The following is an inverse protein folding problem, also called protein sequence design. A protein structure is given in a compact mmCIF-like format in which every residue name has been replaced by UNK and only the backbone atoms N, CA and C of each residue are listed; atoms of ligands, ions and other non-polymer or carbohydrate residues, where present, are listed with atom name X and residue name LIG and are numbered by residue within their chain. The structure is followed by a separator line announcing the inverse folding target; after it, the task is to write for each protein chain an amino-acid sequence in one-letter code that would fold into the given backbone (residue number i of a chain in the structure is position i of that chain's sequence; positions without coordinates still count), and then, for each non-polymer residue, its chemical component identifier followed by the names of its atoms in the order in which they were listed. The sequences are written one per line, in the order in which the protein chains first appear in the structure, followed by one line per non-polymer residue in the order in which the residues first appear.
data_IF_943423631689
#
_entry.id   IF_943423631689
#
_cell.length_a   1.000
_cell.length_b   1.000
_cell.length_c   1.000
_cell.angle_alpha   90.00
_cell.angle_beta   90.00
_cell.angle_gamma   90.00
#
_symmetry.space_group_name_H-M   'P 1'
#
loop_
_entity.id
_entity.type
_entity.pdbx_description
1 polymer ?
#
# COMPACT_ATOMS: atom_id res chain seq x y z
N UNK A 1 21.70 15.16 13.93
CA UNK A 1 20.66 15.99 13.37
C UNK A 1 20.06 16.60 14.44
N UNK A 2 19.76 17.51 15.32
CA UNK A 2 18.54 17.84 16.34
C UNK A 2 17.43 17.35 15.32
N UNK A 3 16.51 16.92 16.24
CA UNK A 3 15.12 17.06 15.64
C UNK A 3 14.69 18.02 15.40
N UNK A 4 14.38 18.73 14.01
CA UNK A 4 13.74 19.51 13.74
C UNK A 4 12.37 19.32 14.05
N UNK A 5 12.13 20.35 15.11
CA UNK A 5 10.57 20.03 15.82
C UNK A 5 9.89 20.00 14.37
N UNK A 6 9.03 19.44 14.77
CA UNK A 6 7.74 19.29 13.48
C UNK A 6 7.05 20.62 13.63
N UNK A 7 7.06 21.09 12.69
CA UNK A 7 6.58 22.54 12.76
C UNK A 7 4.78 23.00 12.33
N UNK A 8 4.16 22.53 13.40
CA UNK A 8 2.62 22.04 13.23
C UNK A 8 2.14 23.81 12.81
N UNK A 9 2.56 24.35 13.01
CA UNK A 9 2.08 25.75 12.91
C UNK A 9 2.21 26.54 11.23
N UNK A 10 2.54 25.91 10.55
CA UNK A 10 2.75 26.13 9.13
C UNK A 10 1.49 25.77 8.09
N UNK A 11 0.86 24.82 8.91
CA UNK A 11 0.21 23.84 7.75
C UNK A 11 -2.12 24.38 7.93
N UNK A 12 -2.30 24.74 7.21
CA UNK A 12 -3.95 25.02 6.97
C UNK A 12 -4.38 24.22 7.46
N UNK A 13 -5.12 23.19 8.29
CA UNK A 13 -5.95 22.08 7.96
C UNK A 13 -7.57 21.96 7.00
N UNK A 14 -7.51 21.08 6.39
CA UNK A 14 -8.42 21.20 5.19
C UNK A 14 -7.90 22.01 3.88
N UNK A 15 -6.95 22.52 3.89
CA UNK A 15 -6.69 23.30 2.34
C UNK A 15 -5.89 22.21 1.59
N UNK A 16 -5.68 21.98 0.12
CA UNK A 16 -4.41 21.62 -0.59
C UNK A 16 -3.73 22.61 -0.91
N UNK A 17 -1.97 22.32 -0.93
CA UNK A 17 -1.59 23.58 -1.83
C UNK A 17 -1.96 23.92 -2.77
N UNK A 18 -2.32 25.37 -3.26
CA UNK A 18 -2.56 25.83 -4.47
C UNK A 18 -1.64 25.55 -5.71
N UNK A 19 -0.66 24.88 -5.55
CA UNK A 19 0.62 24.69 -6.24
C UNK A 19 -0.27 23.67 -7.33
N UNK A 20 -0.91 22.62 -5.98
CA UNK A 20 -1.20 21.64 -7.00
C UNK A 20 -2.72 21.47 -7.54
N UNK A 21 -2.82 22.51 -7.64
CA UNK A 21 -4.73 23.01 -7.94
C UNK A 21 -4.52 22.30 -9.16
N UNK A 22 -4.04 22.55 -10.19
CA UNK A 22 -4.18 21.64 -11.61
C UNK A 22 -4.21 20.41 -11.82
N UNK A 23 -2.99 19.35 -10.78
CA UNK A 23 -2.55 18.08 -10.88
C UNK A 23 -3.91 17.45 -9.97
N UNK A 24 -4.53 18.45 -9.24
CA UNK A 24 -5.56 17.34 -8.63
C UNK A 24 -6.89 17.99 -8.66
N UNK A 25 -7.29 18.37 -9.79
CA UNK A 25 -8.63 19.05 -10.38
C UNK A 25 -9.41 18.11 -10.11
N UNK A 26 -8.96 16.71 -10.70
CA UNK A 26 -10.15 15.49 -10.93
C UNK A 26 -10.31 14.63 -9.88
N UNK A 27 -9.52 14.96 -8.33
CA UNK A 27 -10.01 14.66 -6.96
C UNK A 27 -10.73 14.97 -6.71
N UNK A 28 -11.63 14.61 -5.44
CA UNK A 28 -12.32 15.47 -4.29
C UNK A 28 -11.51 16.18 -3.55
N UNK A 29 -11.87 17.61 -3.23
CA UNK A 29 -10.51 18.14 -3.10
C UNK A 29 -10.42 18.24 -1.46
N UNK A 30 -11.55 17.68 -0.55
CA UNK A 30 -11.38 17.09 0.81
C UNK A 30 -10.33 15.64 1.28
N UNK A 31 -9.76 15.37 -0.60
CA UNK A 31 -8.61 14.31 0.02
C UNK A 31 -7.75 14.62 0.68
N UNK A 32 -6.85 15.94 -0.35
CA UNK A 32 -5.47 16.07 -0.45
C UNK A 32 -5.55 17.43 0.68
N UNK A 33 -5.20 17.15 1.65
CA UNK A 33 -5.40 18.13 2.68
C UNK A 33 -4.25 18.69 3.14
N UNK A 34 -3.46 19.33 4.36
CA UNK A 34 -2.62 19.38 4.95
C UNK A 34 -2.57 18.20 6.36
N UNK A 35 -4.01 17.96 6.64
CA UNK A 35 -3.73 16.80 7.53
C UNK A 35 -3.29 15.64 7.23
N UNK A 36 -3.76 15.25 6.22
CA UNK A 36 -3.40 14.35 5.43
C UNK A 36 -1.77 14.48 5.27
N UNK A 37 -1.26 15.24 4.52
CA UNK A 37 0.74 15.22 3.98
C UNK A 37 1.35 14.82 5.97
N UNK A 38 0.86 15.83 6.83
CA UNK A 38 1.19 15.59 8.37
C UNK A 38 1.36 14.55 8.89
N UNK A 39 0.04 13.91 8.81
CA UNK A 39 0.04 12.53 9.23
C UNK A 39 0.91 11.44 8.28
N UNK A 40 1.51 11.47 7.19
CA UNK A 40 2.25 10.52 6.44
C UNK A 40 3.72 11.01 6.36
N UNK A 41 3.35 12.70 6.52
CA UNK A 41 5.32 12.63 7.32
C UNK A 41 5.74 12.47 9.10
N UNK A 42 4.50 12.20 9.65
CA UNK A 42 4.51 12.05 10.78
C UNK A 42 4.85 10.80 10.97
N UNK A 43 4.27 9.64 10.42
CA UNK A 43 4.27 7.99 10.23
C UNK A 43 5.65 7.64 10.00
N UNK A 44 6.27 8.39 8.53
CA UNK A 44 7.33 7.96 7.88
C UNK A 44 8.26 8.43 8.97
N UNK A 45 8.38 9.35 10.17
CA UNK A 45 9.11 9.36 11.14
C UNK A 45 9.35 8.64 12.52
N UNK A 46 7.84 8.10 12.13
CA UNK A 46 7.53 7.24 13.18
C UNK A 46 8.23 5.72 13.42
N UNK A 47 8.07 5.58 11.99
CA UNK A 47 8.68 4.34 11.43
C UNK A 47 10.00 4.06 11.53
N UNK A 48 10.89 5.34 11.11
CA UNK A 48 12.13 5.52 11.64
C UNK A 48 12.36 5.34 12.97
N UNK A 49 12.00 5.97 13.95
CA UNK A 49 11.95 5.91 15.79
C UNK A 49 11.45 4.74 16.21
N UNK A 50 10.80 3.26 15.48
CA UNK A 50 10.55 2.30 15.59
C UNK A 50 11.56 1.41 15.18
N UNK A 51 11.96 1.59 13.82
CA UNK A 51 13.71 0.64 13.48
C UNK A 51 14.54 1.12 14.46
N UNK A 52 14.83 2.24 14.91
CA UNK A 52 15.75 2.88 16.28
C UNK A 52 15.93 1.64 17.17
N UNK A 53 14.21 1.43 17.40
CA UNK A 53 13.98 0.67 19.03
C UNK A 53 15.03 -0.89 18.74
N UNK A 54 13.77 -1.61 17.13
CA UNK A 54 14.21 -2.68 16.83
C UNK A 54 16.06 -2.63 16.29
N UNK A 55 16.64 -1.91 16.69
CA UNK A 55 18.10 -2.22 17.33
C UNK A 55 18.70 -2.79 18.09
N UNK A 56 18.24 -2.41 19.24
CA UNK A 56 17.98 -2.68 20.66
C UNK A 56 17.64 -4.20 21.22
N UNK A 57 16.14 -4.30 20.26
CA UNK A 57 15.24 -5.37 20.27
C UNK A 57 16.05 -6.72 19.83
N UNK A 58 16.41 -6.58 18.68
CA UNK A 58 17.34 -7.50 17.65
C UNK A 58 18.68 -7.61 18.36
N UNK A 59 19.05 -7.16 19.24
CA UNK A 59 20.56 -7.23 19.54
C UNK A 59 21.42 -6.69 18.25
N UNK A 60 21.19 -5.61 17.46
CA UNK A 60 22.04 -5.39 16.22
C UNK A 60 22.61 -4.77 16.42
N UNK A 61 22.44 -3.57 17.81
CA UNK A 61 23.90 -2.65 17.51
C UNK A 61 24.95 -3.00 18.16
N UNK A 62 25.19 -4.05 18.90
CA UNK A 62 26.14 -5.00 19.68
C UNK A 62 26.91 -5.31 17.79
N UNK A 63 26.49 -5.91 17.22
CA UNK A 63 26.74 -6.80 15.70
C UNK A 63 27.35 -5.34 15.01
N UNK A 64 26.37 -3.93 14.98
CA UNK A 64 26.96 -3.37 13.88
C UNK A 64 28.05 -2.14 14.27
N UNK A 65 28.82 -2.32 15.29
CA UNK A 65 30.19 -2.00 15.55
C UNK A 65 31.71 -2.01 14.63
N UNK A 66 30.96 -3.13 13.67
CA UNK A 66 31.88 -3.85 12.28
C UNK A 66 30.94 -3.51 11.37
N UNK A 67 31.65 -3.32 9.84
CA UNK A 67 30.84 -3.95 8.74
C UNK A 67 30.32 -4.88 8.63
N UNK A 68 29.09 -5.07 8.79
CA UNK A 68 28.30 -6.31 8.56
C UNK A 68 27.37 -6.62 7.38
N UNK A 69 26.85 -7.54 6.49
CA UNK A 69 25.62 -7.75 5.69
C UNK A 69 24.57 -8.36 6.17
N UNK A 70 23.40 -8.19 6.08
CA UNK A 70 22.40 -8.43 6.42
C UNK A 70 22.31 -10.43 6.36
N UNK A 71 23.53 -10.65 5.44
CA UNK A 71 23.25 -12.21 5.65
C UNK A 71 24.46 -12.39 7.01
N UNK A 72 25.16 -11.76 7.27
CA UNK A 72 26.03 -11.98 8.37
C UNK A 72 25.74 -11.85 9.70
N UNK A 73 24.59 -10.79 9.70
CA UNK A 73 23.93 -10.40 10.69
C UNK A 73 22.71 -11.54 11.03
N UNK A 74 22.19 -12.23 9.97
CA UNK A 74 21.15 -13.18 10.28
C UNK A 74 21.71 -14.75 10.62
N UNK A 75 22.94 -14.66 9.73
CA UNK A 75 24.22 -15.68 10.80
C UNK A 75 24.45 -16.00 12.53
N UNK A 76 25.05 -14.99 12.63
CA UNK A 76 25.35 -14.15 14.19
C UNK A 76 24.39 -14.18 14.98
N UNK A 77 23.15 -13.59 14.40
CA UNK A 77 22.21 -13.38 15.80
C UNK A 77 20.52 -15.00 15.80
N UNK A 78 21.34 -15.88 15.01
CA UNK A 78 20.05 -16.99 14.38
C UNK A 78 19.10 -17.01 14.29
N UNK A 79 18.90 -16.00 13.24
CA UNK A 79 17.51 -15.42 12.36
C UNK A 79 17.12 -16.20 11.65
N UNK A 80 15.79 -15.99 11.16
CA UNK A 80 15.39 -17.74 10.42
C UNK A 80 15.36 -16.75 9.00
N UNK A 81 16.18 -17.53 8.00
CA UNK A 81 16.17 -17.58 6.54
C UNK A 81 14.95 -16.12 5.59
N UNK A 82 14.05 -16.21 6.12
CA UNK A 82 12.54 -15.33 5.81
C UNK A 82 12.81 -13.92 6.40
N UNK A 83 13.23 -13.76 7.44
CA UNK A 83 13.51 -12.29 8.05
C UNK A 83 14.57 -11.50 7.74
N UNK A 84 14.80 -12.37 6.63
CA UNK A 84 16.62 -11.22 5.79
C UNK A 84 15.84 -9.93 4.94
N UNK A 85 15.08 -10.34 4.56
CA UNK A 85 13.78 -9.05 3.89
C UNK A 85 13.79 -7.92 4.72
N UNK A 86 12.73 -8.02 5.90
CA UNK A 86 12.91 -7.23 6.66
C UNK A 86 13.62 -6.79 7.57
N UNK A 87 15.08 -7.50 7.77
CA UNK A 87 16.31 -7.15 8.35
C UNK A 87 16.53 -6.05 7.14
N UNK A 88 16.85 -6.10 5.73
CA UNK A 88 16.98 -5.73 4.72
C UNK A 88 16.52 -4.00 5.17
N UNK A 89 15.32 -4.20 5.41
CA UNK A 89 14.54 -3.22 5.31
C UNK A 89 14.70 -1.78 6.56
N UNK A 90 14.65 -2.49 7.56
CA UNK A 90 15.16 -2.03 8.95
C UNK A 90 16.45 -1.64 8.48
N UNK A 91 17.62 -2.47 8.09
CA UNK A 91 19.03 -1.54 7.54
C UNK A 91 19.14 0.01 6.65
N UNK A 92 18.15 -0.11 5.78
CA UNK A 92 17.73 0.69 4.64
C UNK A 92 17.26 2.05 5.65
N UNK A 93 16.19 1.55 6.38
CA UNK A 93 15.51 3.10 7.03
C UNK A 93 16.69 3.87 8.21
N UNK A 94 17.42 2.51 8.49
CA UNK A 94 18.38 3.17 9.74
C UNK A 94 19.44 4.13 9.14
N UNK A 95 20.17 3.91 7.33
CA UNK A 95 21.22 4.08 6.88
C UNK A 95 20.14 5.34 6.08
N UNK A 96 18.91 5.60 5.96
CA UNK A 96 18.06 6.81 5.27
C UNK A 96 18.08 7.68 6.62
N UNK A 97 18.56 7.58 7.78
CA UNK A 97 18.01 8.10 9.13
C UNK A 97 19.49 8.69 9.73
N UNK A 98 20.51 8.06 8.65
CA UNK A 98 21.83 8.52 9.20
C UNK A 98 22.52 7.96 10.59
N UNK A 99 21.61 6.88 11.13
CA UNK A 99 22.06 5.94 12.03
C UNK A 99 22.80 5.43 12.11
N UNK A 100 23.24 4.51 10.16
CA UNK A 100 23.85 3.71 9.57
C UNK A 100 24.54 4.08 8.71
N UNK A 101 26.01 3.72 8.24
CA UNK A 101 26.51 3.86 7.29
C UNK A 101 26.68 3.00 6.22
N UNK A 102 26.59 2.89 5.12
CA UNK A 102 26.56 1.55 4.09
C UNK A 102 27.36 1.74 2.93
N UNK A 103 28.28 0.80 2.51
CA UNK A 103 28.86 0.55 1.47
C UNK A 103 28.21 -0.65 0.52
N UNK A 104 28.26 -0.30 -0.29
CA UNK A 104 27.76 -1.06 -1.44
C UNK A 104 29.14 -1.55 -2.74
N UNK A 105 29.31 -2.92 -2.54
CA UNK A 105 30.76 -3.14 -3.45
C UNK A 105 30.17 -3.95 -5.17
N UNK A 106 28.85 -3.59 -5.05
CA UNK A 106 28.28 -3.73 -5.87
C UNK A 106 27.72 -5.50 -6.28
N UNK A 107 28.45 -6.52 -5.11
CA UNK A 107 28.24 -8.11 -4.61
C UNK A 107 27.67 -8.02 -3.43
N UNK A 108 27.47 -7.25 -2.72
CA UNK A 108 26.96 -7.36 -1.52
C UNK A 108 27.10 -5.70 -0.65
N UNK A 109 25.99 -5.41 0.41
CA UNK A 109 25.94 -3.91 0.88
C UNK A 109 26.12 -4.50 2.30
N UNK A 110 26.90 -3.69 3.03
CA UNK A 110 27.64 -4.01 4.58
C UNK A 110 27.04 -2.77 5.15
N UNK A 111 26.81 -2.93 6.54
CA UNK A 111 26.24 -1.83 7.54
C UNK A 111 27.31 -1.72 8.57
N UNK A 112 27.39 -0.27 9.17
CA UNK A 112 27.78 -0.12 10.51
C UNK A 112 27.41 1.23 11.12
N UNK A 113 27.10 1.02 12.19
CA UNK A 113 26.79 2.44 13.00
C UNK A 113 27.63 3.49 12.70
N UNK A 114 26.87 4.53 12.22
CA UNK A 114 27.78 6.17 12.20
C UNK A 114 27.95 6.84 13.52
N UNK A 115 26.80 6.58 14.26
CA UNK A 115 26.94 7.29 15.98
C UNK A 115 26.00 6.22 16.76
N UNK A 116 26.90 6.61 17.66
CA UNK A 116 25.84 6.19 18.95
C UNK A 116 23.95 6.35 18.54
N UNK A 117 23.24 5.52 18.37
CA UNK A 117 21.58 5.56 18.20
C UNK A 117 21.27 6.39 19.37
N UNK A 118 20.39 7.32 19.12
CA UNK A 118 19.85 7.92 19.59
C UNK A 118 18.78 7.06 20.73
N UNK A 119 17.93 7.56 21.57
CA UNK A 119 16.71 6.96 22.37
C UNK A 119 15.09 7.30 21.70
N UNK A 120 14.78 6.42 21.15
CA UNK A 120 13.45 7.21 20.38
C UNK A 120 12.21 7.21 21.25
N UNK A 121 11.59 8.32 20.63
CA UNK A 121 10.47 9.00 21.86
C UNK A 121 9.28 9.15 21.02
N UNK A 122 9.11 8.03 21.16
CA UNK A 122 7.54 7.19 20.48
C UNK A 122 6.74 7.80 21.06
N UNK A 123 6.61 7.99 22.16
CA UNK A 123 5.26 8.60 23.35
C UNK A 123 5.13 10.10 22.61
N UNK A 124 6.25 11.01 22.52
CA UNK A 124 6.07 12.44 21.95
C UNK A 124 5.51 12.30 20.83
N UNK A 125 6.19 11.63 19.75
CA UNK A 125 5.34 11.64 18.44
C UNK A 125 4.01 10.78 17.80
N UNK A 126 3.79 9.72 18.89
CA UNK A 126 2.23 9.53 19.09
C UNK A 126 1.28 10.70 19.78
N UNK A 127 1.43 11.00 20.40
CA UNK A 127 0.88 12.08 20.94
C UNK A 127 0.63 13.33 20.05
N UNK A 128 2.34 13.82 19.35
CA UNK A 128 1.82 14.79 18.30
C UNK A 128 0.98 13.73 17.02
N UNK A 129 1.01 12.52 16.61
CA UNK A 129 0.03 12.20 15.46
C UNK A 129 -1.40 12.42 16.10
N UNK A 130 -1.60 12.09 17.17
CA UNK A 130 -3.05 12.46 17.77
C UNK A 130 -3.80 13.29 17.59
N UNK A 131 -2.50 14.58 17.89
CA UNK A 131 -3.32 15.89 17.72
C UNK A 131 -3.46 16.49 16.00
N UNK A 132 -2.39 15.80 15.27
CA UNK A 132 -2.52 16.31 13.61
C UNK A 132 -3.96 15.82 13.47
N UNK A 133 -4.38 14.50 14.37
CA UNK A 133 -5.35 13.47 13.42
C UNK A 133 -5.55 12.47 14.39
N UNK A 134 -6.93 12.31 15.46
CA UNK A 134 -7.01 11.57 16.34
C UNK A 134 -7.51 10.28 15.22
N UNK A 135 -7.54 10.10 14.19
CA UNK A 135 -8.13 8.68 13.25
C UNK A 135 -6.82 8.27 13.33
N UNK A 136 -5.28 8.91 13.23
CA UNK A 136 -3.68 8.15 13.04
C UNK A 136 -3.89 7.41 14.23
N UNK A 137 -4.38 7.14 15.28
CA UNK A 137 -4.54 6.11 16.15
C UNK A 137 -4.46 4.85 15.53
N UNK A 138 -5.35 4.45 14.74
CA UNK A 138 -5.45 3.29 13.90
C UNK A 138 -4.44 2.85 13.33
N UNK A 139 -3.46 3.82 12.22
CA UNK A 139 -2.40 3.58 11.79
C UNK A 139 -1.17 2.91 13.02
N UNK A 140 -1.03 3.90 13.60
CA UNK A 140 -0.27 3.76 15.07
C UNK A 140 -0.26 2.68 15.94
N UNK A 141 -1.17 2.22 15.81
CA UNK A 141 -1.65 0.58 16.48
C UNK A 141 -0.99 -0.02 15.98
N UNK A 142 -1.59 0.02 14.99
CA UNK A 142 -0.97 -1.20 13.90
C UNK A 142 0.84 -1.32 13.62
N UNK A 143 1.05 -0.14 13.52
CA UNK A 143 2.91 -0.07 13.45
C UNK A 143 3.39 -0.45 14.77
N UNK A 144 2.89 -0.08 15.61
CA UNK A 144 3.14 -0.83 17.25
C UNK A 144 3.22 -2.14 17.11
N UNK A 145 1.79 -2.58 17.08
CA UNK A 145 1.63 -4.51 16.92
C UNK A 145 2.76 -4.99 16.12
N UNK A 146 2.71 -4.39 14.67
CA UNK A 146 3.67 -5.26 13.91
C UNK A 146 5.19 -5.14 14.41
N UNK A 147 5.49 -3.72 14.80
CA UNK A 147 7.31 -3.80 15.21
C UNK A 147 7.33 -4.83 16.85
N UNK A 148 6.00 -4.42 17.37
CA UNK A 148 6.09 -5.81 18.48
C UNK A 148 6.20 -7.07 18.24
N UNK A 149 5.79 -7.43 17.32
CA UNK A 149 6.29 -8.46 16.66
C UNK A 149 8.07 -9.34 15.92
N UNK A 150 8.63 -8.23 15.40
CA UNK A 150 9.97 -8.50 14.90
C UNK A 150 10.85 -9.64 15.60
N UNK A 151 11.01 -9.14 17.14
CA UNK A 151 11.75 -10.00 17.65
C UNK A 151 11.34 -11.80 17.56
N UNK A 152 10.17 -11.79 17.80
CA UNK A 152 9.44 -13.38 17.71
C UNK A 152 9.32 -14.15 15.98
N UNK A 153 9.43 -12.82 15.56
CA UNK A 153 9.45 -13.47 13.68
C UNK A 153 11.27 -13.83 13.23
N UNK A 154 11.64 -13.28 13.70
CA UNK A 154 13.53 -12.90 13.67
C UNK A 154 13.68 -14.79 14.26
N UNK A 155 13.22 -14.70 15.09
CA UNK A 155 14.19 -15.86 15.84
C UNK A 155 12.96 -17.63 16.03
N UNK A 156 11.46 -17.14 15.43
CA UNK A 156 10.95 -18.13 15.84
C UNK A 156 10.51 -19.02 14.17
N UNK A 157 9.89 -20.10 14.19
CA UNK A 157 9.35 -20.86 12.96
C UNK A 157 7.69 -20.13 12.68
N UNK A 158 7.23 -19.32 13.86
CA UNK A 158 6.15 -18.83 13.47
C UNK A 158 6.39 -17.36 12.62
N UNK A 159 5.67 -17.28 11.42
CA UNK A 159 5.50 -16.07 10.49
C UNK A 159 4.68 -14.95 11.14
N UNK A 160 4.41 -14.28 10.49
CA UNK A 160 3.90 -12.81 10.66
C UNK A 160 2.47 -12.51 10.67
N UNK A 161 2.13 -13.57 9.69
CA UNK A 161 0.50 -13.89 9.34
C UNK A 161 0.23 -14.38 10.51
N UNK A 162 0.27 -15.14 11.37
CA UNK A 162 0.45 -15.41 12.86
C UNK A 162 -0.24 -15.00 13.52
N UNK A 163 0.49 -14.28 13.49
CA UNK A 163 0.73 -12.40 14.29
C UNK A 163 -0.49 -11.95 14.10
N UNK A 164 -0.32 -11.29 13.00
CA UNK A 164 -0.64 -10.31 12.48
C UNK A 164 -2.18 -10.36 11.79
N UNK A 165 -2.75 -11.27 11.73
CA UNK A 165 -4.06 -12.04 11.33
C UNK A 165 -5.23 -12.97 12.00
N UNK A 166 -4.30 -13.27 13.18
CA UNK A 166 -4.93 -13.16 14.75
C UNK A 166 -5.38 -12.64 15.37
N UNK A 167 -6.58 -13.17 16.28
CA UNK A 167 -7.77 -12.51 16.54
C UNK A 167 -7.35 -11.22 17.21
N UNK A 168 -5.93 -10.21 18.01
CA UNK A 168 -5.94 -9.13 18.58
C UNK A 168 -5.45 -8.65 16.92
N UNK A 169 -4.83 -8.68 16.55
CA UNK A 169 -4.40 -8.50 15.00
C UNK A 169 -5.41 -8.21 13.77
N UNK A 170 -6.24 -8.74 13.59
CA UNK A 170 -7.16 -8.73 12.74
C UNK A 170 -8.65 -8.01 13.50
N UNK A 171 -8.36 -7.09 14.27
CA UNK A 171 -9.02 -5.73 14.95
C UNK A 171 -8.54 -4.63 14.31
N UNK A 172 -7.08 -4.61 14.74
CA UNK A 172 -6.30 -3.59 14.41
C UNK A 172 -5.96 -3.43 12.70
N UNK A 173 -6.94 -4.76 11.97
CA UNK A 173 -6.10 -4.23 10.59
C UNK A 173 -7.71 -3.50 10.33
N UNK A 174 -8.78 -3.90 11.05
CA UNK A 174 -10.37 -3.47 10.77
C UNK A 174 -10.00 -2.53 10.87
N UNK A 175 -9.52 -1.74 11.82
CA UNK A 175 -9.42 -0.02 11.95
C UNK A 175 -8.44 0.45 10.81
N UNK A 176 -7.43 0.22 11.01
CA UNK A 176 -6.66 0.71 9.66
C UNK A 176 -7.25 0.87 8.66
N UNK A 177 -7.75 -0.28 8.22
CA UNK A 177 -8.69 -0.27 6.69
C UNK A 177 -9.94 0.31 6.79
N UNK A 178 -10.30 1.28 7.79
CA UNK A 178 -11.32 1.93 7.65
C UNK A 178 -11.30 3.12 7.02
N UNK A 179 -12.50 4.12 6.49
CA UNK A 179 -12.18 5.48 5.58
C UNK A 179 -11.91 6.49 6.28
N UNK A 180 -12.00 6.75 7.41
CA UNK A 180 -11.92 8.06 8.73
C UNK A 180 -10.29 8.09 8.89
N UNK A 181 -9.38 6.66 8.51
CA UNK A 181 -8.21 6.81 8.76
C UNK A 181 -7.68 6.68 7.44
N UNK A 182 -7.07 8.25 7.33
CA UNK A 182 -6.90 9.60 6.04
C UNK A 182 -5.44 8.72 5.78
N UNK A 183 -4.72 8.45 6.18
CA UNK A 183 -3.28 7.24 5.69
C UNK A 183 -3.15 6.57 4.90
N UNK A 184 -3.87 5.47 5.44
CA UNK A 184 -4.90 4.78 4.41
C UNK A 184 -6.12 4.83 3.25
N UNK A 185 -7.33 5.26 3.48
CA UNK A 185 -8.88 6.00 2.82
C UNK A 185 -7.98 6.55 1.37
N UNK A 186 -6.55 7.47 1.52
CA UNK A 186 -5.87 8.53 0.40
C UNK A 186 -6.05 7.20 -0.37
N UNK A 187 -5.46 6.15 -0.32
CA UNK A 187 -5.90 4.85 -1.94
C UNK A 187 -6.92 4.55 -2.21
N UNK A 188 -8.43 4.48 -1.08
CA UNK A 188 -9.41 3.96 -1.77
C UNK A 188 -9.72 5.18 -2.18
N UNK A 189 -9.91 6.49 -1.88
CA UNK A 189 -10.15 8.34 -2.54
C UNK A 189 -9.01 7.92 -4.15
N UNK A 190 -8.22 7.98 -4.28
CA UNK A 190 -7.09 8.14 -5.28
C UNK A 190 -7.60 6.97 -6.68
N UNK A 191 -7.91 5.56 -5.69
CA UNK A 191 -8.18 4.60 -7.02
C UNK A 191 -10.07 4.82 -7.24
N UNK A 192 -10.97 4.96 -6.53
CA UNK A 192 -11.92 5.73 -6.66
C UNK A 192 -12.38 6.59 -7.48
N UNK A 193 -11.82 7.88 -7.63
CA UNK A 193 -12.05 8.79 -8.76
C UNK A 193 -11.17 8.76 -9.72
N UNK A 194 -9.98 7.97 -9.90
CA UNK A 194 -9.19 7.77 -11.51
C UNK A 194 -10.82 6.64 -12.27
N UNK A 195 -11.00 5.67 -11.11
CA UNK A 195 -11.87 4.55 -11.76
C UNK A 195 -13.18 5.34 -12.20
N UNK A 196 -14.30 6.11 -11.64
CA UNK A 196 -15.48 7.15 -12.07
C UNK A 196 -14.84 7.99 -13.30
N UNK A 197 -13.63 8.24 -13.35
CA UNK A 197 -13.22 9.59 -14.54
C UNK A 197 -13.24 8.73 -15.58
N UNK A 198 -13.08 7.25 -15.40
CA UNK A 198 -12.46 6.26 -16.57
C UNK A 198 -14.09 5.72 -17.42
N UNK A 199 -15.52 5.58 -16.31
CA UNK A 199 -16.13 5.08 -16.55
C UNK A 199 -17.15 5.89 -17.12
N UNK A 200 -17.25 7.14 -17.20
CA UNK A 200 -17.99 8.22 -17.16
C UNK A 200 -18.68 8.33 -18.84
N UNK A 201 -18.23 7.69 -19.70
CA UNK A 201 -18.35 7.70 -20.63
C UNK A 201 -19.68 5.94 -21.07
N UNK A 202 -19.45 5.44 -20.38
CA UNK A 202 -20.23 4.11 -20.44
C UNK A 202 -21.71 4.10 -20.19
N UNK A 203 -22.41 3.40 -21.27
CA UNK A 203 -23.92 3.53 -20.81
C UNK A 203 -24.59 2.32 -19.65
N UNK A 204 -23.52 1.41 -19.26
CA UNK A 204 -23.71 0.50 -18.54
C UNK A 204 -22.47 0.27 -17.74
N UNK A 205 -22.73 -0.34 -16.47
CA UNK A 205 -21.21 -0.13 -15.90
C UNK A 205 -21.37 -1.66 -15.04
N UNK A 206 -20.43 -2.53 -15.69
CA UNK A 206 -19.74 -3.99 -15.22
C UNK A 206 -18.42 -3.85 -14.43
N UNK A 207 -18.42 -4.10 -13.19
CA UNK A 207 -17.04 -3.72 -11.67
C UNK A 207 -17.06 -5.06 -11.56
N UNK A 208 -15.41 -5.49 -11.52
CA UNK A 208 -15.43 -6.44 -10.73
C UNK A 208 -13.98 -5.72 -9.85
N UNK A 209 -14.11 -6.13 -8.28
CA UNK A 209 -13.15 -5.69 -7.43
C UNK A 209 -12.70 -6.62 -7.06
N UNK A 210 -11.35 -6.87 -6.90
CA UNK A 210 -10.57 -8.02 -6.67
C UNK A 210 -9.25 -7.26 -5.10
N UNK A 211 -10.20 -8.48 -3.74
CA UNK A 211 -9.23 -8.17 -2.96
C UNK A 211 -9.88 -7.21 -1.86
N UNK A 212 -11.39 -7.23 -1.96
CA UNK A 212 -11.91 -5.91 -1.25
C UNK A 212 -11.91 -5.15 0.38
N UNK A 213 -11.01 -6.74 0.88
CA UNK A 213 -10.58 -6.73 2.33
C UNK A 213 -12.31 -6.29 2.92
N UNK A 214 -12.07 -5.51 3.73
CA UNK A 214 -13.69 -4.55 4.46
C UNK A 214 -14.20 -3.69 4.09
N UNK A 215 -14.36 -3.91 2.40
CA UNK A 215 -14.80 -2.72 2.19
C UNK A 215 -14.97 -1.18 1.56
N UNK A 216 -13.67 -1.03 1.88
CA UNK A 216 -13.75 0.51 2.93
C UNK A 216 -13.19 1.20 0.77
N UNK A 217 -12.92 0.33 -0.06
CA UNK A 217 -12.42 0.89 -1.25
C UNK A 217 -13.45 0.91 -2.06
N UNK A 218 -14.83 -0.15 -1.82
CA UNK A 218 -16.07 -0.45 -2.71
C UNK A 218 -17.12 0.83 -2.07
N UNK A 219 -17.01 1.48 -0.90
CA UNK A 219 -17.59 2.29 -0.18
C UNK A 219 -17.45 3.84 -1.12
N UNK A 220 -16.17 3.48 -1.37
CA UNK A 220 -15.77 5.20 -1.75
C UNK A 220 -16.05 4.94 -3.14
N UNK A 221 -15.60 4.01 -4.27
CA UNK A 221 -16.03 3.71 -5.73
C UNK A 221 -17.69 4.19 -5.72
N UNK A 222 -18.69 3.41 -5.09
CA UNK A 222 -19.72 3.68 -4.90
C UNK A 222 -20.17 4.72 -4.53
N UNK A 223 -19.72 5.48 -3.49
CA UNK A 223 -20.17 6.83 -3.44
C UNK A 223 -19.91 8.04 -4.10
N UNK A 224 -18.79 7.76 -4.41
CA UNK A 224 -18.27 9.00 -5.88
C UNK A 224 -19.12 8.57 -7.22
N UNK A 225 -19.41 6.78 -7.44
CA UNK A 225 -20.33 6.63 -8.72
C UNK A 225 -21.39 7.60 -8.65
N UNK A 226 -22.44 7.19 -7.04
CA UNK A 226 -23.69 8.58 -7.04
C UNK A 226 -23.14 9.63 -7.15
N UNK A 227 -22.15 9.95 -6.35
CA UNK A 227 -22.19 11.94 -6.45
C UNK A 227 -21.87 12.44 -8.34
N UNK A 228 -21.55 11.60 -8.98
CA UNK A 228 -21.55 11.63 -10.42
C UNK A 228 -22.40 11.02 -11.35
N UNK A 229 -23.65 11.31 -10.67
CA UNK A 229 -25.04 10.61 -11.47
C UNK A 229 -24.66 8.96 -12.14
N UNK A 230 -23.55 8.77 -11.79
CA UNK A 230 -23.28 6.84 -12.56
C UNK A 230 -23.69 5.82 -11.96
N UNK A 231 -24.25 6.07 -10.35
CA UNK A 231 -24.85 4.98 -10.02
C UNK A 231 -26.25 4.25 -10.31
N UNK A 232 -27.16 4.72 -11.50
CA UNK A 232 -28.40 4.09 -12.30
C UNK A 232 -27.52 3.16 -13.46
N UNK A 233 -26.65 2.99 -13.67
CA UNK A 233 -26.08 2.58 -14.67
C UNK A 233 -25.59 1.57 -14.24
N UNK A 234 -24.86 1.37 -13.27
CA UNK A 234 -24.41 -0.44 -12.38
C UNK A 234 -25.45 -1.08 -12.68
N UNK A 235 -24.72 -1.82 -13.59
CA UNK A 235 -25.92 -2.95 -14.33
C UNK A 235 -25.12 -4.64 -13.22
N UNK A 236 -23.89 -4.44 -12.77
CA UNK A 236 -22.94 -5.92 -12.21
C UNK A 236 -21.89 -5.05 -11.33
N UNK A 237 -21.86 -5.63 -10.06
CA UNK A 237 -20.54 -5.32 -9.38
C UNK A 237 -20.27 -6.26 -8.81
N UNK A 238 -19.48 -6.94 -8.66
CA UNK A 238 -18.67 -8.62 -8.20
C UNK A 238 -17.67 -7.99 -7.22
N UNK A 239 -17.97 -8.13 -6.29
CA UNK A 239 -16.76 -7.47 -4.88
C UNK A 239 -15.99 -9.07 -4.43
N UNK A 240 -15.07 -9.07 -4.42
CA UNK A 240 -14.02 -10.58 -4.05
C UNK A 240 -13.44 -10.10 -3.43
N UNK A 241 -13.19 -11.38 -2.40
CA UNK A 241 -12.30 -11.23 -0.83
C UNK A 241 -12.19 -12.53 -0.82
N UNK A 242 -10.65 -12.96 -0.89
CA UNK A 242 -10.92 -14.60 -0.46
C UNK A 242 -11.11 -14.80 0.85
N UNK A 243 -10.29 -14.14 1.86
CA UNK A 243 -10.78 -14.22 3.21
C UNK A 243 -12.15 -13.93 3.77
N UNK A 244 -13.00 -15.31 4.19
CA UNK A 244 -14.41 -15.20 4.62
C UNK A 244 -14.55 -14.33 5.48
N UNK A 245 -14.06 -14.09 6.47
CA UNK A 245 -13.89 -13.11 7.86
C UNK A 245 -14.73 -11.88 7.28
N UNK A 246 -13.38 -11.07 6.58
CA UNK A 246 -13.73 -10.19 5.65
C UNK A 246 -14.66 -9.66 4.34
N UNK A 247 -14.82 -10.68 4.25
CA UNK A 247 -16.26 -10.51 2.73
C UNK A 247 -17.49 -10.71 3.75
N UNK A 248 -17.78 -11.44 4.58
CA UNK A 248 -18.58 -11.06 5.57
C UNK A 248 -18.97 -9.96 6.19
N UNK A 249 -17.70 -8.99 6.78
CA UNK A 249 -17.94 -7.87 7.14
C UNK A 249 -18.17 -6.78 6.25
N UNK A 250 -17.51 -6.85 5.33
CA UNK A 250 -18.28 -6.25 3.77
C UNK A 250 -19.32 -6.43 3.25
N UNK A 251 -19.72 -7.93 3.48
CA UNK A 251 -21.29 -7.78 2.99
C UNK A 251 -21.97 -7.44 3.66
N UNK A 252 -22.13 -7.46 5.31
CA UNK A 252 -22.92 -6.64 5.91
C UNK A 252 -23.00 -5.27 6.23
N UNK A 253 -21.36 -4.76 6.25
CA UNK A 253 -21.51 -3.16 5.84
C UNK A 253 -22.14 -2.74 4.68
N UNK A 254 -21.85 -3.07 3.39
CA UNK A 254 -22.36 -2.67 2.01
C UNK A 254 -24.02 -3.18 1.72
N UNK A 255 -24.33 -3.80 2.03
CA UNK A 255 -25.97 -4.16 2.44
C UNK A 255 -26.72 -3.52 2.89
N UNK A 256 -25.85 -2.97 4.27
CA UNK A 256 -27.05 -1.88 5.16
C UNK A 256 -27.07 -0.89 4.44
N UNK A 257 -25.60 -0.10 3.59
CA UNK A 257 -25.74 1.19 3.30
C UNK A 257 -26.10 1.43 2.11
N UNK A 258 -26.06 0.33 1.20
CA UNK A 258 -26.54 0.61 -0.71
C UNK A 258 -27.41 -0.16 -0.99
N UNK A 259 -28.63 -0.22 -0.22
CA UNK A 259 -30.01 -0.92 -0.77
C UNK A 259 -30.23 -1.06 -2.22
N UNK A 260 -30.23 -2.09 -2.83
CA UNK A 260 -31.01 -2.36 -3.71
C UNK A 260 -29.83 -2.26 -5.16
N UNK A 261 -28.60 -2.21 -5.06
CA UNK A 261 -27.74 -2.27 -5.76
C UNK A 261 -26.86 -3.58 -6.36
N UNK A 262 -27.04 -3.73 -7.66
CA UNK A 262 -26.28 -5.45 -8.03
C UNK A 262 -24.92 -5.82 -7.84
N UNK A 263 -25.27 -5.89 -6.29
CA UNK A 263 -23.71 -6.25 -5.36
C UNK A 263 -24.13 -7.90 -5.40
N UNK A 264 -23.00 -8.43 -5.81
CA UNK A 264 -22.67 -9.86 -5.81
C UNK A 264 -21.13 -9.58 -4.86
N UNK A 265 -21.05 -10.83 -4.20
CA UNK A 265 -19.51 -11.55 -3.59
C UNK A 265 -19.63 -12.63 -3.81
N UNK A 266 -18.36 -12.34 -4.12
CA UNK A 266 -17.01 -13.82 -4.67
C UNK A 266 -15.77 -14.51 -3.60
N UNK A 267 -15.20 -15.24 -3.70
CA UNK A 267 -13.73 -15.64 -3.34
C UNK A 267 -13.24 -15.88 -4.67
N UNK A 268 -11.86 -14.95 -5.18
CA UNK A 268 -10.88 -14.58 -5.96
C UNK A 268 -9.77 -15.01 -5.60
N UNK A 269 -8.78 -15.69 -5.59
CA UNK A 269 -7.63 -15.66 -5.43
C UNK A 269 -6.51 -15.48 -6.57
N UNK A 270 -5.89 -14.31 -6.33
CA UNK A 270 -4.99 -13.98 -7.36
C UNK A 270 -3.97 -14.47 -8.61
N UNK A 271 -3.65 -15.76 -7.56
CA UNK A 271 -2.69 -16.44 -8.05
C UNK A 271 -3.32 -17.67 -8.81
N UNK A 272 -4.55 -18.20 -8.90
CA UNK A 272 -4.90 -19.02 -9.83
C UNK A 272 -6.06 -18.62 -10.90
N UNK A 273 -5.94 -19.40 -11.82
CA UNK A 273 -7.12 -18.98 -13.07
C UNK A 273 -8.37 -18.48 -12.47
N UNK A 274 -8.38 -17.14 -13.14
CA UNK A 274 -9.45 -15.94 -12.93
C UNK A 274 -10.98 -17.11 -13.53
N UNK A 275 -10.91 -17.66 -14.72
CA UNK A 275 -12.03 -18.17 -15.08
C UNK A 275 -12.67 -19.53 -14.27
N UNK A 276 -11.84 -20.24 -13.84
CA UNK A 276 -12.20 -21.48 -12.90
C UNK A 276 -12.48 -21.13 -11.37
N UNK A 277 -12.67 -19.88 -11.33
CA UNK A 277 -13.11 -19.29 -10.23
C UNK A 277 -14.59 -18.30 -10.76
N UNK A 278 -14.62 -18.76 -11.45
CA UNK A 278 -16.40 -17.91 -12.30
C UNK A 278 -16.03 -16.37 -12.82
N UNK A 279 -14.78 -16.19 -13.05
CA UNK A 279 -15.01 -14.66 -13.62
C UNK A 279 -14.91 -15.59 -15.15
N UNK A 280 -15.70 -14.98 -16.16
CA UNK A 280 -15.72 -14.66 -17.76
C UNK A 280 -14.54 -14.07 -18.12
N UNK A 281 -14.24 -14.04 -19.37
CA UNK A 281 -13.65 -13.45 -20.49
C UNK A 281 -14.60 -12.27 -20.78
N UNK A 282 -14.31 -11.00 -21.05
CA UNK A 282 -14.99 -9.92 -21.75
C UNK A 282 -16.15 -9.25 -20.68
N UNK A 283 -16.32 -10.31 -19.73
CA UNK A 283 -17.03 -9.19 -19.02
C UNK A 283 -17.42 -7.99 -18.47
N UNK A 284 -16.03 -7.39 -17.60
CA UNK A 284 -16.17 -6.11 -17.15
C UNK A 284 -16.21 -4.63 -17.72
N UNK A 285 -15.94 -3.64 -17.33
CA UNK A 285 -15.87 -2.32 -18.12
C UNK A 285 -14.99 -2.05 -17.10
N UNK A 286 -15.04 -2.65 -15.95
CA UNK A 286 -13.77 -2.03 -14.82
C UNK A 286 -13.04 -3.02 -13.81
N UNK A 287 -11.88 -3.56 -14.05
CA UNK A 287 -11.27 -4.01 -12.86
C UNK A 287 -10.83 -3.22 -12.34
N UNK A 288 -10.76 -3.77 -11.10
CA UNK A 288 -10.29 -2.18 -9.55
C UNK A 288 -9.93 -3.26 -8.36
N UNK A 289 -8.51 -3.15 -7.76
CA UNK A 289 -8.11 -3.36 -7.03
C UNK A 289 -7.77 -1.77 -6.29
N UNK A 290 -7.59 -2.15 -5.07
CA UNK A 290 -6.72 -1.18 -3.93
C UNK A 290 -6.03 -1.55 -2.90
N UNK A 291 -4.62 -1.63 -3.48
CA UNK A 291 -3.34 -2.12 -1.93
C UNK A 291 -4.05 -3.94 -2.35
N UNK A 292 -3.95 -4.47 -3.61
CA UNK A 292 -3.99 -5.68 -3.28
C UNK A 292 -3.01 -6.24 -4.36
N UNK A 293 -2.50 -5.78 -5.57
CA UNK A 293 -1.83 -6.08 -6.89
C UNK A 293 -0.47 -6.53 -6.71
N UNK A 294 0.02 -5.52 -5.49
CA UNK A 294 1.41 -6.14 -5.01
C UNK A 294 1.78 -6.76 -4.65
N UNK A 295 0.52 -7.95 -3.85
CA UNK A 295 0.84 -8.76 -2.89
C UNK A 295 1.00 -10.24 -4.15
N UNK A 296 0.50 -10.39 -5.29
CA UNK A 296 0.40 -11.55 -5.83
C UNK A 296 1.88 -11.94 -6.53
N UNK A 297 1.44 -13.03 -6.40
CA UNK A 297 2.56 -13.77 -6.25
C UNK A 297 3.35 -13.52 -7.94
N UNK A 298 2.71 -14.21 -9.12
CA UNK A 298 3.06 -13.46 -10.11
C UNK A 298 2.09 -12.45 -10.73
N UNK A 299 3.02 -11.45 -10.36
CA UNK A 299 2.44 -10.12 -10.76
C UNK A 299 1.56 -9.79 -12.66
N UNK A 300 2.86 -10.51 -13.44
CA UNK A 300 2.32 -10.60 -14.61
C UNK A 300 1.00 -11.61 -14.82
N UNK A 301 1.11 -12.66 -14.21
CA UNK A 301 -0.06 -13.78 -14.20
C UNK A 301 -1.31 -12.15 -14.16
N UNK A 302 -1.52 -11.90 -12.64
CA UNK A 302 -2.48 -11.77 -12.53
C UNK A 302 -3.25 -10.38 -13.47
N UNK A 303 -1.94 -9.48 -13.91
CA UNK A 303 -2.43 -8.49 -14.66
C UNK A 303 -2.93 -9.21 -16.35
N UNK A 304 -2.44 -10.14 -16.14
CA UNK A 304 -3.22 -10.61 -18.06
C UNK A 304 -4.82 -11.59 -17.56
N UNK A 305 -4.75 -12.20 -16.01
CA UNK A 305 -5.82 -12.23 -15.56
C UNK A 305 -7.08 -11.13 -15.79
N UNK A 306 -6.73 -10.05 -15.07
CA UNK A 306 -7.43 -8.98 -15.22
C UNK A 306 -7.63 -7.91 -16.42
N UNK A 307 -6.81 -8.59 -17.54
CA UNK A 307 -6.74 -8.04 -18.77
C UNK A 307 -8.00 -8.57 -19.52
N UNK A 308 -8.22 -10.14 -19.44
CA UNK A 308 -8.83 -11.40 -19.74
C UNK A 308 -10.43 -11.15 -19.53
N UNK A 309 -10.14 -10.40 -18.14
CA UNK A 309 -11.67 -10.51 -17.40
C UNK A 309 -12.18 -9.06 -18.60
N UNK A 310 -11.35 -8.32 -18.93
CA UNK A 310 -11.72 -6.34 -19.25
C UNK A 310 -12.64 -6.77 -20.89
N UNK A 311 -13.53 -6.19 -20.91
CA UNK A 311 -14.44 -5.97 -22.14
C UNK A 311 -13.10 -5.19 -22.96
N UNK A 312 -14.08 -5.39 -24.18
CA UNK A 312 -12.86 -4.25 -25.78
C UNK A 312 -13.07 -2.95 -24.76
N UNK A 313 -11.75 -2.08 -24.29
CA UNK A 313 -11.71 -0.65 -24.18
C UNK A 313 -11.99 -0.37 -22.92
N UNK A 314 -12.15 -1.95 -21.94
CA UNK A 314 -12.14 -1.64 -20.78
C UNK A 314 -11.58 -1.38 -20.10
N UNK A 315 -10.88 -0.82 -18.36
CA UNK A 315 -10.15 -0.15 -17.66
C UNK A 315 -9.26 -1.12 -16.68
N UNK A 316 -8.27 -1.48 -15.96
CA UNK A 316 -7.58 -1.88 -14.95
C UNK A 316 -8.03 -0.56 -14.28
N UNK A 317 -8.28 -0.38 -12.83
CA UNK A 317 -7.65 0.67 -12.37
C UNK A 317 -7.09 -0.03 -10.95
N UNK A 318 -5.53 0.23 -10.57
CA UNK A 318 -5.14 0.15 -9.22
C UNK A 318 -5.31 1.56 -8.35
N UNK A 319 -5.54 0.77 -7.03
CA UNK A 319 -5.21 2.18 -6.48
C UNK A 319 -3.87 1.62 -5.30
N UNK A 320 -2.20 1.87 -5.65
CA UNK A 320 -1.16 1.56 -4.68
C UNK A 320 -0.52 2.94 -3.88
N UNK A 321 0.23 1.87 -2.78
CA UNK A 321 1.26 2.78 -2.31
C UNK A 321 2.33 2.71 -3.34
N UNK A 322 3.32 3.65 -4.11
CA UNK A 322 3.79 3.73 -5.11
C UNK A 322 5.31 4.55 -4.22
N UNK A 323 6.57 3.53 -4.39
CA UNK A 323 7.66 4.21 -3.68
C UNK A 323 8.47 5.14 -4.95
N UNK A 324 8.79 5.93 -4.33
CA UNK A 324 9.33 7.28 -5.06
C UNK A 324 10.32 7.23 -5.39
N UNK A 325 11.21 5.86 -5.16
CA UNK A 325 12.54 4.88 -6.03
C UNK A 325 12.90 4.16 -5.77
N UNK A 326 13.56 2.99 -6.60
CA UNK A 326 13.33 1.55 -6.21
C UNK A 326 14.28 1.23 -5.30
N UNK A 327 14.25 0.04 -4.04
CA UNK A 327 14.52 -0.08 -2.92
C UNK A 327 14.38 1.22 -1.92
N UNK A 328 13.73 2.37 -2.24
CA UNK A 328 13.58 3.26 -0.91
C UNK A 328 12.01 2.69 0.29
N UNK A 329 12.50 2.73 0.83
CA UNK A 329 11.81 2.00 2.01
C UNK A 329 10.19 3.22 1.97
N UNK A 330 9.38 3.06 2.67
CA UNK A 330 8.08 3.81 2.57
C UNK A 330 7.50 3.22 4.28
N UNK A 331 6.74 3.93 5.26
CA UNK A 331 6.46 3.59 6.60
C UNK A 331 5.50 2.20 6.22
N UNK A 332 4.49 2.25 5.22
CA UNK A 332 3.33 0.64 5.92
C UNK A 332 4.06 -0.08 5.40
N UNK A 333 5.96 -0.45 4.71
CA UNK A 333 5.88 -1.67 4.88
C UNK A 333 6.31 -2.23 6.10
N UNK A 334 6.70 -1.66 6.72
CA UNK A 334 6.91 -1.96 8.22
C UNK A 334 5.92 -2.66 8.81
N UNK A 335 4.66 -2.58 8.19
CA UNK A 335 3.55 -3.55 8.84
C UNK A 335 3.47 -5.11 8.07
N UNK A 336 3.64 -4.79 6.75
CA UNK A 336 4.17 -6.01 5.91
C UNK A 336 5.32 -6.96 5.52
N UNK A 337 6.24 -6.25 5.79
CA UNK A 337 7.75 -7.03 5.71
C UNK A 337 7.43 -8.07 6.45
N UNK A 338 7.16 -8.53 7.70
CA UNK A 338 7.06 -9.86 8.30
C UNK A 338 6.21 -10.58 8.17
N UNK A 339 5.05 -10.01 6.88
CA UNK A 339 4.02 -11.20 6.28
C UNK A 339 4.74 -12.17 5.08
N UNK A 340 4.69 -13.67 4.71
CA UNK A 340 4.57 -14.14 4.00
C UNK A 340 4.15 -13.66 2.49
N UNK A 341 2.86 -13.18 2.60
CA UNK A 341 2.35 -13.15 1.15
C UNK A 341 2.83 -11.89 0.73
N UNK A 342 3.28 -10.89 1.66
CA UNK A 342 4.37 -9.49 0.94
C UNK A 342 5.96 -9.95 0.38
N UNK A 343 6.01 -10.99 1.13
CA UNK A 343 7.92 -11.24 0.59
C UNK A 343 7.81 -12.00 -0.23
N UNK A 344 6.76 -13.13 -0.18
CA UNK A 344 7.32 -14.51 -1.04
C UNK A 344 6.51 -14.41 -2.61
N UNK A 345 7.11 -13.54 -3.68
CA UNK A 345 6.58 -12.94 -4.60
C UNK A 345 7.64 -13.49 -5.61
N UNK A 346 7.28 -13.69 -6.76
CA UNK A 346 8.36 -13.70 -7.90
C UNK A 346 8.58 -12.24 -8.24
N UNK A 347 9.85 -12.26 -8.26
CA UNK A 347 10.32 -11.10 -8.77
C UNK A 347 10.86 -10.91 -10.62
N UNK A 348 10.85 -10.39 -11.44
CA UNK A 348 11.22 -9.48 -12.41
C UNK A 348 12.22 -8.45 -12.39
N UNK A 349 13.43 -8.61 -12.87
CA UNK A 349 14.45 -7.61 -13.06
C UNK A 349 13.95 -6.26 -13.60
N UNK A 350 12.76 -6.49 -14.96
CA UNK A 350 11.99 -5.19 -15.81
C UNK A 350 11.07 -4.68 -15.02
N UNK A 351 10.42 -5.14 -14.28
CA UNK A 351 9.26 -4.40 -13.45
C UNK A 351 9.19 -4.42 -12.29
N UNK A 352 9.57 -5.72 -11.41
CA UNK A 352 9.48 -5.72 -10.07
C UNK A 352 10.93 -6.64 -9.74
N UNK A 353 11.75 -5.80 -9.22
CA UNK A 353 13.42 -6.70 -8.87
C UNK A 353 13.32 -6.55 -7.85
N UNK A 354 12.14 -6.59 -6.93
CA UNK A 354 12.37 -6.30 -5.66
C UNK A 354 10.62 -6.76 -5.15
N UNK A 355 10.13 -7.78 -4.02
CA UNK A 355 9.60 -7.80 -3.15
C UNK A 355 8.57 -6.28 -2.97
N UNK A 356 7.69 -6.33 -2.54
CA UNK A 356 6.67 -5.34 -1.86
C UNK A 356 6.18 -4.38 -3.09
N UNK A 357 6.23 -3.59 -2.71
CA UNK A 357 5.48 -1.94 -3.71
C UNK A 357 6.73 -1.90 -4.89
N UNK A 358 5.79 -1.64 -5.47
CA UNK A 358 6.80 -1.10 -6.92
C UNK A 358 7.00 0.43 -6.99
N UNK A 359 7.29 0.91 -7.92
CA UNK A 359 7.58 2.67 -8.15
C UNK A 359 6.57 2.39 -9.45
N UNK A 360 5.95 3.90 -9.42
CA UNK A 360 5.51 4.26 -11.25
C UNK A 360 5.63 3.21 -12.15
N UNK A 361 6.69 3.86 -12.60
CA UNK A 361 7.45 2.95 -13.75
C UNK A 361 7.35 1.54 -13.97
N UNK A 362 7.92 1.38 -12.57
CA UNK A 362 7.95 -0.31 -12.50
C UNK A 362 6.20 -1.18 -12.55
N UNK A 363 5.33 0.00 -12.05
CA UNK A 363 4.21 -0.66 -12.66
C UNK A 363 3.37 -0.22 -13.87
N UNK A 364 4.21 0.82 -14.47
CA UNK A 364 3.60 1.19 -15.94
C UNK A 364 4.43 -0.13 -17.02
N UNK A 365 5.55 -0.55 -16.45
CA UNK A 365 6.21 -1.43 -17.16
C UNK A 365 5.64 -2.97 -17.31
N UNK A 366 5.19 -2.88 -15.71
CA UNK A 366 4.48 -4.43 -15.41
C UNK A 366 2.70 -4.34 -16.57
N UNK A 367 2.22 -3.00 -16.88
CA UNK A 367 1.19 -3.45 -17.48
C UNK A 367 1.51 -3.11 -18.96
N UNK A 368 2.42 -2.72 -19.15
CA UNK A 368 2.51 -2.39 -21.13
C UNK A 368 2.85 -3.83 -21.21
N UNK A 369 4.10 -4.64 -20.45
CA UNK A 369 4.02 -6.06 -20.62
C UNK A 369 2.68 -6.74 -20.45
N UNK A 370 1.99 -6.91 -19.69
CA UNK A 370 0.35 -7.12 -19.88
C UNK A 370 -0.36 -6.85 -20.95
N UNK A 371 0.23 -6.04 -21.80
CA UNK A 371 -0.39 -5.91 -23.15
C UNK A 371 -1.56 -4.52 -22.80
N UNK A 372 -1.29 -4.29 -21.69
CA UNK A 372 -2.25 -2.85 -21.56
C UNK A 372 -1.77 -1.87 -22.73
N UNK A 373 -2.39 -0.66 -22.83
CA UNK A 373 -2.11 0.37 -23.86
C UNK A 373 -2.99 1.46 -22.57
N UNK A 374 -2.13 2.77 -23.19
CA UNK A 374 -2.66 4.24 -22.12
C UNK A 374 -2.27 3.80 -20.91
N UNK A 375 -0.85 3.28 -20.76
CA UNK A 375 -1.24 3.74 -19.10
C UNK A 375 -0.75 4.52 -18.60
N UNK A 376 -0.56 4.80 -17.64
CA UNK A 376 -0.69 6.16 -16.64
C UNK A 376 -0.75 5.72 -15.03
N UNK A 377 0.18 6.82 -14.04
CA UNK A 377 -0.22 6.65 -13.15
C UNK A 377 -1.08 8.27 -12.84
N UNK A 378 -1.86 8.30 -12.04
CA UNK A 378 -2.62 9.33 -11.37
C UNK A 378 -3.04 9.46 -9.73
N UNK A 379 -2.92 10.63 -9.22
CA UNK A 379 -2.28 11.79 -10.06
C UNK A 379 -0.91 12.28 -10.20
N UNK A 380 -0.31 13.49 -11.12
CA UNK A 380 1.22 13.58 -10.88
C UNK A 380 1.88 13.24 -9.34
N UNK A 381 1.97 12.08 -9.13
CA UNK A 381 2.99 12.21 -7.98
C UNK A 381 3.87 12.88 -7.47
N UNK A 382 4.82 12.47 -8.63
CA UNK A 382 6.18 13.26 -8.63
C UNK A 382 5.93 14.81 -8.54
N UNK A 383 4.89 15.60 -9.23
CA UNK A 383 4.41 16.76 -8.54
C UNK A 383 4.30 16.93 -7.24
N UNK A 384 3.39 16.45 -6.69
CA UNK A 384 2.97 16.60 -5.00
C UNK A 384 4.60 16.10 -4.13
N UNK A 385 5.41 15.45 -5.06
CA UNK A 385 6.63 15.07 -3.95
C UNK A 385 7.25 16.40 -3.84
N UNK A 386 7.38 16.88 -5.07
CA UNK A 386 8.24 18.42 -4.67
C UNK A 386 7.79 19.43 -3.92
N UNK A 387 6.50 19.02 -3.32
CA UNK A 387 6.08 19.88 -1.98
C UNK A 387 6.20 19.14 -0.87
N UNK A 388 5.57 17.94 -1.36
CA UNK A 388 5.44 16.68 -0.04
C UNK A 388 6.27 15.50 -0.42
N UNK A 389 7.61 15.12 -0.11
CA UNK A 389 8.62 14.03 -0.37
C UNK A 389 8.02 12.71 -0.47
N UNK A 390 7.72 12.82 1.25
CA UNK A 390 6.76 11.27 1.63
C UNK A 390 5.53 11.12 0.96
N UNK A 391 4.77 11.45 -0.20
CA UNK A 391 3.71 10.74 -0.61
C UNK A 391 4.29 10.15 -1.65
N UNK A 392 3.03 8.88 -1.32
CA UNK A 392 3.15 7.83 -1.83
C UNK A 392 2.54 6.63 -2.72
N UNK A 393 0.86 7.54 -2.79
CA UNK A 393 -0.01 6.92 -3.06
C UNK A 393 -0.63 7.65 -4.57
N UNK A 394 -0.66 6.43 -5.45
CA UNK A 394 -1.15 6.62 -7.10
C UNK A 394 -2.27 5.51 -7.73
N UNK A 395 -2.84 5.95 -8.11
CA UNK A 395 -3.66 5.13 -9.15
C UNK A 395 -2.94 4.53 -10.59
N UNK A 396 -2.70 3.30 -10.74
CA UNK A 396 -2.07 2.89 -12.13
C UNK A 396 -3.47 2.55 -13.02
N UNK A 397 -3.90 3.27 -14.08
CA UNK A 397 -4.46 2.93 -14.98
C UNK A 397 -3.85 2.41 -16.52
N UNK A 398 -5.08 1.59 -16.77
CA UNK A 398 -4.40 0.86 -18.15
C UNK A 398 -5.61 0.26 -18.75
N UNK A 399 -5.70 0.44 -20.36
CA UNK A 399 -6.86 0.25 -20.94
C UNK A 399 -6.34 -1.11 -22.07
N UNK A 400 -7.77 -1.97 -21.78
CA UNK A 400 -7.74 -3.21 -22.74
C UNK A 400 -8.15 -2.41 -24.47
N UNK A 401 -7.49 -2.10 -24.84
CA UNK A 401 -7.81 -2.22 -26.27
C UNK A 401 -7.92 -3.12 -27.14
N UNK A 402 -8.79 -3.81 -28.06
CA UNK A 402 -8.86 -4.08 -28.95
C UNK A 402 -7.25 -4.24 -30.30
N UNK A 403 -6.60 -5.20 -29.81
CA UNK A 403 -5.36 -5.03 -31.39
C UNK A 403 -5.94 -4.78 -32.47
N UNK A 404 -6.42 -3.71 -33.06
CA UNK A 404 -6.66 -3.78 -34.79
C UNK A 404 -5.80 -4.75 -35.30
N UNK A 405 -6.41 -5.78 -35.88
CA UNK A 405 -5.97 -6.83 -36.53
C UNK A 405 -5.51 -6.46 -38.19
#
# INVERSE_FOLDING_TARGET
MNAAAFDTHKFQVGRSDPRLAECLKEFPAATFNERLYQSMELMERYSIELAVDLLGQLNLAEQLGAWRSADELCSVLDFQPRFRLALQWILARLVESGCLQMRDDGATRSYRLRNTPWNPDLKYLRALGLNIDPANAATLDLLDYAASAYPAVATSRQNGDHNLFGPQGISLWLNYFHNDNLTYAINNWVGAAAAVDRLSSRPMLRVLEIGAGAGSATEILLMLLSERGLLSRLGRYVVTEPNAYFRRCNQRKLATQFLNLPLEWSAVDLDLPWSEQGIGSGEFDLVYAVNVMHISKNLLFSLNEARSALAADGWLVIGECVRPYDNQPIYPELMFQILDSFTDVETDPEFRPNPGFLTGEQWRRAFLKAGFTRTEVAPDIERIREIYPHFFTGAICGQNTAIAK
#
